data_IF_389567399074
#
_entry.id   IF_389567399074
#
_cell.length_a   1.000
_cell.length_b   1.000
_cell.length_c   1.000
_cell.angle_alpha   90.00
_cell.angle_beta   90.00
_cell.angle_gamma   90.00
#
_symmetry.space_group_name_H-M   'P 1'
#
loop_
_entity.id
_entity.type
_entity.pdbx_description
1 polymer ?
#
# COMPACT_ATOMS: atom_id res chain seq x y z
N UNK A 1 25.36 2.63 7.02
CA UNK A 1 26.31 1.39 6.23
C UNK A 1 25.70 0.42 5.72
N UNK A 2 24.66 -0.64 6.64
CA UNK A 2 23.69 -1.08 5.67
C UNK A 2 22.87 -1.38 4.83
N UNK A 3 22.52 0.11 4.38
CA UNK A 3 21.77 0.49 3.01
C UNK A 3 22.62 0.75 2.27
N UNK A 4 23.87 1.04 1.71
CA UNK A 4 24.32 1.05 1.20
C UNK A 4 24.81 0.20 0.42
N UNK A 5 25.42 -1.08 1.30
CA UNK A 5 26.17 -2.04 0.75
C UNK A 5 24.62 -3.04 -0.15
N UNK A 6 23.70 -3.08 0.65
CA UNK A 6 22.25 -3.51 0.26
C UNK A 6 22.44 -2.59 -1.59
N UNK A 7 22.52 -1.30 -1.59
CA UNK A 7 22.12 -0.59 -2.71
C UNK A 7 23.21 -1.33 -3.96
N UNK A 8 24.22 -1.58 -3.03
CA UNK A 8 25.31 -1.92 -4.14
C UNK A 8 24.85 -3.23 -4.96
N UNK A 9 24.77 -4.70 -4.46
CA UNK A 9 24.52 -5.50 -5.03
C UNK A 9 23.25 -5.69 -5.62
N UNK A 10 22.42 -4.50 -6.09
CA UNK A 10 21.16 -4.92 -6.69
C UNK A 10 21.37 -5.12 -8.46
N UNK A 11 20.19 -5.31 -8.89
CA UNK A 11 20.68 -5.27 -10.38
C UNK A 11 19.97 -3.73 -10.35
N UNK A 12 20.37 -3.38 -11.81
CA UNK A 12 20.41 -1.79 -12.50
C UNK A 12 18.70 -1.85 -12.65
N UNK A 13 18.11 -2.41 -13.07
CA UNK A 13 16.50 -2.67 -12.54
C UNK A 13 15.88 -1.95 -11.70
N UNK A 14 16.40 -3.05 -10.38
CA UNK A 14 16.02 -2.58 -9.54
C UNK A 14 16.37 -0.86 -9.15
N UNK A 15 17.42 -1.23 -9.10
CA UNK A 15 17.77 0.92 -8.78
C UNK A 15 17.50 1.98 -9.74
N UNK A 16 17.22 1.74 -11.11
CA UNK A 16 15.79 2.51 -11.65
C UNK A 16 14.31 2.52 -11.36
N UNK A 17 14.21 1.43 -11.29
CA UNK A 17 12.51 1.55 -10.27
C UNK A 17 12.45 1.97 -9.09
N UNK A 18 13.10 2.05 -8.13
CA UNK A 18 13.70 2.82 -6.89
C UNK A 18 13.86 4.23 -7.37
N UNK A 19 14.53 4.71 -8.69
CA UNK A 19 14.57 6.13 -8.52
C UNK A 19 13.57 6.58 -9.37
N UNK A 20 12.91 5.75 -10.24
CA UNK A 20 11.47 6.26 -10.98
C UNK A 20 10.81 6.77 -10.21
N UNK A 21 10.38 5.74 -9.28
CA UNK A 21 9.48 5.64 -7.77
C UNK A 21 9.03 6.82 -7.21
N UNK A 22 10.94 7.24 -7.16
CA UNK A 22 10.96 8.61 -6.18
C UNK A 22 10.29 9.68 -6.67
N UNK A 23 11.17 10.00 -8.13
CA UNK A 23 10.60 11.04 -9.05
C UNK A 23 9.62 11.26 -9.07
N UNK A 24 8.52 10.39 -9.14
CA UNK A 24 7.16 10.24 -9.66
C UNK A 24 6.40 10.58 -8.27
N UNK A 25 6.75 9.57 -6.97
CA UNK A 25 5.99 10.58 -5.77
C UNK A 25 6.30 11.55 -5.52
N UNK A 26 7.91 12.35 -5.84
CA UNK A 26 7.95 13.95 -5.59
C UNK A 26 7.29 14.48 -6.55
N UNK A 27 7.18 14.50 -7.81
CA UNK A 27 6.50 14.82 -8.77
C UNK A 27 4.75 15.11 -8.52
N UNK A 28 4.33 13.84 -7.87
CA UNK A 28 2.78 14.18 -7.22
C UNK A 28 2.58 14.37 -5.84
N UNK A 29 3.33 14.62 -5.28
CA UNK A 29 3.44 15.07 -3.88
C UNK A 29 3.81 16.53 -4.27
N UNK A 30 4.59 16.96 -5.09
CA UNK A 30 4.54 19.12 -5.31
C UNK A 30 3.96 19.49 -5.81
N UNK A 31 2.75 18.50 -7.00
CA UNK A 31 1.69 18.70 -7.49
C UNK A 31 0.64 19.02 -7.03
N UNK A 32 0.38 18.10 -5.85
CA UNK A 32 -0.59 18.03 -4.99
C UNK A 32 -0.52 18.93 -3.75
N UNK A 33 0.81 19.44 -3.38
CA UNK A 33 1.01 20.40 -2.66
C UNK A 33 0.45 21.73 -2.81
N UNK A 34 1.26 21.59 -4.48
CA UNK A 34 0.77 23.30 -4.75
C UNK A 34 -0.58 23.76 -5.16
N UNK A 35 -1.25 22.41 -5.72
CA UNK A 35 -3.05 22.99 -5.54
C UNK A 35 -3.85 23.00 -4.46
N UNK A 36 -3.36 22.51 -3.18
CA UNK A 36 -3.73 22.58 -2.49
C UNK A 36 -3.38 24.12 -1.77
N UNK A 37 -2.14 24.74 -2.21
CA UNK A 37 -2.08 25.78 -1.49
C UNK A 37 -2.88 26.69 -2.49
N UNK A 38 -3.07 26.46 -3.70
CA UNK A 38 -4.27 27.43 -4.84
C UNK A 38 -5.28 27.36 -3.98
N UNK A 39 -5.96 26.85 -3.92
CA UNK A 39 -7.12 26.20 -3.00
C UNK A 39 -7.52 26.95 -1.98
N UNK A 40 -6.43 26.74 -1.03
CA UNK A 40 -6.34 27.73 0.20
C UNK A 40 -6.28 28.92 0.26
N UNK A 41 -5.89 29.30 -1.10
CA UNK A 41 -5.13 31.13 -1.15
C UNK A 41 -6.68 31.58 -1.53
N UNK A 42 -7.47 30.70 -2.40
CA UNK A 42 -8.59 31.37 -3.24
C UNK A 42 -9.91 31.17 -2.56
N UNK A 43 -10.05 30.19 -1.85
CA UNK A 43 -11.29 29.58 -1.32
C UNK A 43 -11.34 29.79 0.49
N UNK A 44 -11.89 30.50 1.23
CA UNK A 44 -12.04 30.66 2.63
C UNK A 44 -12.61 29.70 3.55
N UNK A 45 -12.06 29.21 4.15
CA UNK A 45 -12.92 28.35 5.30
C UNK A 45 -13.08 26.65 4.81
N UNK A 46 -12.26 26.59 4.01
CA UNK A 46 -11.84 24.80 3.72
C UNK A 46 -11.02 23.86 4.42
N UNK A 47 -10.72 24.34 5.77
CA UNK A 47 -10.76 23.98 7.13
C UNK A 47 -11.61 23.89 8.23
N UNK A 48 -12.20 25.34 8.44
CA UNK A 48 -13.07 25.72 9.47
C UNK A 48 -14.54 24.67 9.81
N UNK A 49 -14.16 23.50 8.75
CA UNK A 49 -15.75 22.79 8.76
C UNK A 49 -15.42 21.47 9.34
N UNK A 50 -13.80 20.92 10.31
CA UNK A 50 -13.34 19.18 10.53
C UNK A 50 -14.49 18.23 10.35
N UNK A 51 -16.32 18.83 10.81
CA UNK A 51 -16.95 18.00 11.06
C UNK A 51 -18.10 18.28 10.16
N UNK A 52 -18.08 18.86 8.76
CA UNK A 52 -19.10 19.20 7.82
C UNK A 52 -18.60 18.17 6.55
N UNK A 53 -19.25 18.05 5.75
CA UNK A 53 -19.66 16.74 5.05
C UNK A 53 -18.67 17.18 3.54
N UNK A 54 -17.60 18.40 3.97
CA UNK A 54 -17.37 18.92 2.90
C UNK A 54 -15.81 19.16 2.61
N UNK A 55 -15.19 18.63 3.50
CA UNK A 55 -13.41 18.52 3.92
C UNK A 55 -12.79 18.26 2.27
N UNK A 56 -12.78 19.42 1.36
CA UNK A 56 -12.13 18.84 0.26
C UNK A 56 -10.55 18.67 0.62
N UNK A 57 -9.94 18.76 1.25
CA UNK A 57 -8.60 18.68 1.82
C UNK A 57 -8.61 17.73 2.06
N UNK A 58 -9.62 16.58 2.70
CA UNK A 58 -8.80 14.74 2.64
C UNK A 58 -8.37 14.30 1.64
N UNK A 59 -9.06 14.68 0.37
CA UNK A 59 -8.57 13.97 -1.33
C UNK A 59 -7.25 14.12 -1.55
N UNK A 60 -6.51 15.38 -1.32
CA UNK A 60 -5.26 16.05 -1.83
C UNK A 60 -4.05 14.63 -0.48
N UNK A 61 -5.07 15.19 0.49
CA UNK A 61 -3.76 14.33 2.14
C UNK A 61 -4.20 12.72 2.17
N UNK A 62 -5.26 12.26 1.50
CA UNK A 62 -5.11 10.54 1.24
C UNK A 62 -4.07 10.41 0.06
N UNK A 63 -4.33 11.02 -0.72
CA UNK A 63 -3.19 10.88 -2.46
C UNK A 63 -1.86 10.74 -1.35
N UNK A 64 -1.53 12.19 -1.05
CA UNK A 64 -0.25 12.38 -0.79
C UNK A 64 0.44 11.36 0.20
N UNK A 65 -0.45 10.84 1.22
CA UNK A 65 0.06 9.89 1.93
C UNK A 65 0.34 8.29 1.13
N UNK A 66 -0.62 8.00 -0.01
CA UNK A 66 -0.79 6.96 -0.82
C UNK A 66 0.26 7.13 -1.86
N UNK A 67 1.24 8.08 -2.00
CA UNK A 67 2.39 8.45 -2.82
C UNK A 67 3.23 7.87 -1.93
N UNK A 68 3.70 8.32 -0.93
CA UNK A 68 4.55 8.27 0.12
C UNK A 68 4.73 6.35 0.64
N UNK A 69 3.12 6.29 0.73
CA UNK A 69 3.35 4.42 0.67
C UNK A 69 3.54 3.87 -0.43
N UNK A 70 3.06 3.83 -1.69
CA UNK A 70 3.51 3.69 -3.08
C UNK A 70 5.02 3.18 -2.83
N UNK A 71 5.72 4.42 -2.67
CA UNK A 71 7.36 4.80 -2.46
C UNK A 71 7.56 3.48 -1.68
N UNK A 72 7.59 3.51 -0.35
CA UNK A 72 7.95 2.36 0.73
C UNK A 72 7.62 0.90 0.12
N UNK A 73 5.95 0.61 -0.53
CA UNK A 73 5.99 -0.72 -1.55
C UNK A 73 7.38 -1.09 -1.71
N UNK A 74 7.63 0.10 -2.84
CA UNK A 74 8.54 0.18 -3.89
C UNK A 74 10.15 -0.39 -3.25
N UNK A 75 10.57 0.56 -2.13
CA UNK A 75 12.01 0.86 -1.88
C UNK A 75 11.92 -0.88 -0.87
N UNK A 76 11.14 -1.05 -0.20
CA UNK A 76 10.80 -2.35 0.61
C UNK A 76 10.84 -3.78 -0.26
N UNK A 77 10.53 -3.18 -1.38
CA UNK A 77 10.28 -4.81 -2.65
C UNK A 77 11.51 -5.03 -3.13
N UNK A 78 12.08 -3.73 -3.51
CA UNK A 78 13.24 -4.07 -4.43
C UNK A 78 14.73 -4.68 -3.48
N UNK A 79 14.69 -3.43 -1.59
CA UNK A 79 15.20 -4.35 -0.94
C UNK A 79 15.78 -5.54 -0.20
N UNK A 80 14.70 -5.99 -0.37
CA UNK A 80 13.86 -7.71 0.02
C UNK A 80 14.55 -8.38 -1.30
N UNK A 81 14.35 -7.86 -2.63
CA UNK A 81 14.24 -8.75 -3.68
C UNK A 81 12.99 -9.90 -3.41
N UNK A 82 12.25 -8.78 -2.99
CA UNK A 82 10.81 -9.47 -3.40
C UNK A 82 9.85 -9.05 -4.57
N UNK A 83 10.05 -10.15 -5.76
CA UNK A 83 9.13 -9.60 -7.18
C UNK A 83 8.17 -9.33 -7.04
N UNK A 84 7.36 -10.59 -5.96
CA UNK A 84 5.83 -10.49 -5.54
C UNK A 84 5.47 -8.77 -4.85
N UNK A 85 6.51 -8.57 -4.54
CA UNK A 85 6.04 -6.84 -3.82
C UNK A 85 5.99 -5.80 -4.58
N UNK A 86 7.22 -6.03 -5.56
CA UNK A 86 7.17 -4.97 -6.98
C UNK A 86 5.62 -5.32 -7.98
N UNK A 87 5.24 -6.22 -7.82
CA UNK A 87 3.77 -6.88 -8.71
C UNK A 87 2.87 -6.08 -8.02
N UNK A 88 2.75 -6.22 -6.73
CA UNK A 88 1.68 -5.78 -5.66
C UNK A 88 1.95 -4.02 -5.70
N UNK A 89 3.08 -3.24 -5.90
CA UNK A 89 3.22 -2.01 -5.98
C UNK A 89 2.80 -1.55 -7.42
N UNK A 90 2.75 -2.25 -8.39
CA UNK A 90 2.10 -1.72 -9.58
C UNK A 90 0.61 -1.67 -9.88
N UNK A 91 0.29 -3.00 -9.10
CA UNK A 91 -1.46 -2.68 -8.77
C UNK A 91 -1.37 -1.89 -8.08
N UNK A 92 -0.85 -1.72 -6.78
CA UNK A 92 -1.19 -0.15 -5.94
C UNK A 92 -0.88 0.69 -6.90
N UNK A 93 -0.64 0.90 -7.97
CA UNK A 93 -0.07 1.89 -8.51
C UNK A 93 -1.38 2.17 -9.39
N UNK A 94 -2.06 1.33 -9.76
CA UNK A 94 -2.85 1.40 -10.58
C UNK A 94 -4.30 2.10 -9.52
N UNK A 95 -4.25 1.49 -8.68
CA UNK A 95 -5.08 2.17 -7.34
C UNK A 95 -5.10 3.66 -7.27
N UNK A 96 -3.77 4.09 -6.70
CA UNK A 96 -3.47 5.50 -6.68
C UNK A 96 -3.66 6.66 -8.21
N UNK A 97 -3.80 5.75 -8.99
CA UNK A 97 -4.31 6.06 -10.70
C UNK A 97 -5.87 6.58 -10.77
N UNK A 98 -6.74 5.37 -9.90
CA UNK A 98 -8.21 5.27 -9.84
C UNK A 98 -8.41 6.64 -8.57
N UNK A 99 -7.43 6.77 -8.00
CA UNK A 99 -7.95 7.82 -6.91
C UNK A 99 -7.59 9.00 -7.62
N UNK A 100 -6.52 9.37 -8.11
CA UNK A 100 -6.11 10.60 -8.89
C UNK A 100 -7.75 11.04 -9.98
N UNK A 101 -7.99 10.15 -10.36
CA UNK A 101 -9.83 10.00 -11.26
C UNK A 101 -10.81 11.21 -10.39
N UNK A 102 -10.67 10.14 -9.21
CA UNK A 102 -12.10 9.97 -8.00
C UNK A 102 -11.73 11.81 -7.49
N UNK A 103 -10.11 11.75 -7.15
CA UNK A 103 -10.57 12.95 -6.55
C UNK A 103 -10.80 14.41 -7.62
N UNK A 104 -10.28 14.19 -8.94
CA UNK A 104 -10.62 15.58 -9.92
C UNK A 104 -11.97 15.12 -10.40
N UNK A 105 -12.97 14.33 -10.00
CA UNK A 105 -14.36 14.62 -10.22
C UNK A 105 -15.11 15.19 -8.70
N UNK A 106 -14.64 14.81 -7.49
CA UNK A 106 -14.93 15.14 -6.12
C UNK A 106 -14.53 16.30 -6.18
N UNK A 107 -13.34 17.17 -6.31
CA UNK A 107 -12.96 18.52 -6.21
C UNK A 107 -13.85 19.39 -7.50
N UNK A 108 -13.84 18.60 -8.27
CA UNK A 108 -14.68 20.06 -9.39
C UNK A 108 -16.19 19.73 -8.77
N UNK A 109 -16.41 18.94 -8.63
CA UNK A 109 -18.25 19.02 -8.39
C UNK A 109 -17.96 19.60 -6.80
N UNK A 110 -17.28 19.85 -5.71
CA UNK A 110 -17.09 20.52 -4.80
C UNK A 110 -16.89 21.74 -4.89
N UNK A 111 -16.57 22.16 -5.91
CA UNK A 111 -15.58 23.54 -6.13
C UNK A 111 -17.15 24.50 -6.94
N UNK A 112 -17.70 23.81 -7.88
CA UNK A 112 -18.95 24.16 -8.55
C UNK A 112 -20.31 24.04 -7.68
N UNK A 113 -20.70 23.55 -6.79
CA UNK A 113 -21.72 23.09 -6.18
C UNK A 113 -21.54 24.19 -4.48
N UNK A 114 -20.38 24.14 -3.99
CA UNK A 114 -20.15 24.79 -2.60
C UNK A 114 -19.64 26.42 -3.20
N UNK A 115 -18.77 26.61 -4.38
CA UNK A 115 -18.22 28.06 -3.93
C UNK A 115 -18.48 28.67 -5.59
N UNK A 116 -20.04 29.12 -4.96
CA UNK A 116 -20.62 29.90 -6.12
C UNK A 116 -19.75 30.64 -6.69
N UNK A 117 -18.87 31.83 -5.89
CA UNK A 117 -18.66 32.64 -7.08
C UNK A 117 -16.83 32.99 -7.15
N UNK A 118 -16.27 32.56 -6.74
CA UNK A 118 -15.01 32.16 -7.34
C UNK A 118 -14.61 30.92 -7.44
N UNK A 119 -15.53 29.67 -7.56
CA UNK A 119 -15.13 27.92 -7.72
C UNK A 119 -14.55 27.98 -9.35
N UNK A 120 -15.40 28.28 -10.45
CA UNK A 120 -15.04 28.09 -11.48
C UNK A 120 -13.54 29.02 -12.18
N UNK A 121 -13.17 29.59 -11.51
CA UNK A 121 -12.32 30.54 -11.58
C UNK A 121 -11.30 29.46 -11.37
N UNK A 122 -11.08 29.30 -9.82
CA UNK A 122 -9.63 28.40 -9.06
C UNK A 122 -10.35 27.33 -9.62
N UNK A 123 -11.13 26.67 -10.36
CA UNK A 123 -11.41 25.11 -11.20
C UNK A 123 -10.33 25.49 -12.27
N UNK A 124 -10.45 26.36 -12.83
CA UNK A 124 -9.71 26.72 -14.24
C UNK A 124 -8.27 26.37 -13.94
N UNK A 125 -7.42 27.43 -12.71
CA UNK A 125 -6.11 27.46 -12.51
C UNK A 125 -5.86 26.14 -12.29
N UNK A 126 -6.48 24.83 -11.34
CA UNK A 126 -5.94 24.35 -10.90
C UNK A 126 -6.46 22.98 -11.75
N UNK A 127 -7.34 22.43 -12.96
CA UNK A 127 -7.36 21.71 -13.72
C UNK A 127 -6.10 20.98 -14.57
N UNK A 128 -5.46 21.90 -15.24
CA UNK A 128 -4.43 21.54 -15.56
C UNK A 128 -3.61 20.38 -14.64
N UNK A 129 -3.10 20.78 -13.47
CA UNK A 129 -2.25 20.62 -12.74
C UNK A 129 -2.58 18.92 -12.02
N UNK A 130 -4.11 18.99 -12.01
CA UNK A 130 -4.99 17.68 -12.00
C UNK A 130 -4.72 16.59 -13.11
N UNK A 131 -4.81 17.26 -14.11
CA UNK A 131 -4.80 16.47 -15.33
C UNK A 131 -3.17 15.94 -15.34
N UNK A 132 -2.35 16.74 -15.25
CA UNK A 132 -1.05 16.14 -15.13
C UNK A 132 -1.04 15.22 -14.02
N UNK A 133 -1.68 15.19 -12.87
CA UNK A 133 -1.28 14.00 -11.37
C UNK A 133 -2.18 12.95 -12.16
N UNK A 134 -2.98 13.18 -12.99
CA UNK A 134 -3.45 11.72 -13.38
C UNK A 134 -2.53 10.83 -14.85
N UNK A 135 -2.22 12.38 -15.78
CA UNK A 135 -1.03 11.69 -16.50
C UNK A 135 0.37 11.01 -16.08
N UNK A 136 1.19 11.84 -15.24
CA UNK A 136 1.94 11.12 -14.89
C UNK A 136 1.90 10.06 -14.05
N UNK A 137 0.78 9.59 -13.50
CA UNK A 137 0.65 8.66 -12.54
C UNK A 137 0.39 7.49 -13.13
N UNK A 138 -0.41 7.62 -14.75
CA UNK A 138 -0.87 6.48 -15.69
C UNK A 138 0.23 6.81 -16.67
N UNK A 139 0.90 7.32 -17.07
CA UNK A 139 2.09 7.09 -17.52
C UNK A 139 3.32 6.48 -17.32
N UNK A 140 3.29 6.91 -15.38
CA UNK A 140 4.15 5.60 -14.94
C UNK A 140 3.89 4.53 -14.73
N UNK A 141 2.56 3.79 -14.63
CA UNK A 141 2.05 2.71 -14.17
C UNK A 141 2.42 2.01 -15.50
N UNK A 142 2.77 2.31 -16.64
CA UNK A 142 2.95 1.71 -17.97
C UNK A 142 4.38 1.34 -17.74
N UNK A 143 5.22 2.73 -17.57
CA UNK A 143 6.65 2.42 -17.34
C UNK A 143 6.56 1.23 -16.34
N UNK A 144 6.17 1.19 -15.29
CA UNK A 144 6.46 -0.04 -13.94
C UNK A 144 6.13 -1.27 -14.58
N UNK A 145 4.70 -1.25 -14.91
CA UNK A 145 4.29 -2.91 -15.45
C UNK A 145 5.89 -3.69 -16.43
N UNK A 146 5.84 -2.31 -17.60
CA UNK A 146 7.20 -3.19 -18.66
C UNK A 146 8.85 -3.25 -17.15
N UNK A 147 8.83 -2.00 -16.84
CA UNK A 147 10.56 -2.23 -15.69
C UNK A 147 10.06 -3.84 -14.54
N UNK A 148 8.87 -4.24 -14.15
CA UNK A 148 8.28 -4.86 -13.33
C UNK A 148 8.67 -6.17 -13.61
N UNK A 149 8.08 -6.64 -15.49
CA UNK A 149 8.90 -7.58 -16.33
C UNK A 149 10.52 -7.98 -16.11
N UNK A 150 11.10 -7.21 -16.33
CA UNK A 150 12.81 -6.98 -16.21
C UNK A 150 12.96 -7.35 -14.74
N UNK A 151 12.24 -6.74 -13.63
CA UNK A 151 12.34 -7.20 -12.20
C UNK A 151 12.29 -8.56 -11.68
N UNK A 152 11.38 -9.03 -12.68
CA UNK A 152 10.89 -10.64 -12.38
C UNK A 152 11.42 -11.58 -13.12
N UNK A 153 12.33 -11.17 -14.06
CA UNK A 153 13.26 -12.16 -14.75
C UNK A 153 14.68 -11.71 -13.86
N UNK A 154 15.02 -10.66 -13.11
CA UNK A 154 16.14 -10.84 -12.34
C UNK A 154 16.37 -11.39 -11.28
N UNK A 155 15.42 -11.08 -10.35
CA UNK A 155 14.83 -11.64 -9.40
C UNK A 155 14.00 -13.44 -9.63
N UNK A 156 13.99 -13.53 -10.03
CA UNK A 156 12.93 -15.03 -10.36
C UNK A 156 14.24 -15.57 -10.13
N UNK A 157 15.65 -15.69 -11.02
CA UNK A 157 16.71 -16.35 -11.41
C UNK A 157 17.58 -16.24 -9.74
N UNK A 158 17.33 -15.43 -9.18
CA UNK A 158 18.00 -15.76 -7.75
C UNK A 158 17.20 -16.81 -6.79
N UNK A 159 15.78 -16.17 -7.17
CA UNK A 159 14.98 -17.49 -5.94
C UNK A 159 15.01 -18.72 -6.72
N UNK A 160 15.45 -18.82 -7.96
CA UNK A 160 15.34 -20.14 -8.26
C UNK A 160 16.71 -21.14 -7.47
N UNK A 161 17.91 -20.24 -7.34
CA UNK A 161 18.91 -20.75 -6.96
C UNK A 161 19.11 -21.12 -5.46
N UNK A 162 18.46 -19.68 -4.18
CA UNK A 162 18.28 -20.41 -3.09
C UNK A 162 16.89 -21.11 -2.32
N UNK A 163 15.98 -21.19 -3.27
CA UNK A 163 15.11 -22.27 -2.77
C UNK A 163 15.14 -23.38 -3.13
N UNK A 164 16.00 -23.73 -4.82
CA UNK A 164 16.11 -24.87 -5.18
C UNK A 164 15.05 -25.66 -6.02
N UNK A 165 14.96 -26.93 -6.32
CA UNK A 165 14.15 -27.27 -7.25
C UNK A 165 12.56 -27.47 -7.12
N UNK A 166 12.64 -28.06 -5.98
CA UNK A 166 11.54 -28.52 -5.00
C UNK A 166 10.06 -27.69 -5.17
N UNK A 167 9.37 -27.79 -5.96
CA UNK A 167 7.86 -27.23 -6.55
C UNK A 167 7.09 -27.25 -5.51
N UNK A 168 7.39 -27.97 -4.32
CA UNK A 168 6.22 -27.37 -3.36
C UNK A 168 6.49 -26.63 -2.44
N UNK A 169 7.86 -26.60 -1.81
CA UNK A 169 8.37 -25.27 -0.84
C UNK A 169 8.25 -23.77 -1.83
N UNK A 170 8.38 -23.65 -3.05
CA UNK A 170 8.23 -23.10 -3.51
C UNK A 170 6.99 -22.11 -4.16
N UNK A 171 6.19 -23.08 -3.91
CA UNK A 171 5.05 -22.88 -3.76
C UNK A 171 4.44 -22.23 -2.67
N UNK A 172 4.79 -22.75 -1.56
CA UNK A 172 4.31 -22.05 0.07
C UNK A 172 4.66 -20.99 0.06
N UNK A 173 6.29 -20.81 -0.47
CA UNK A 173 6.98 -19.44 -0.08
C UNK A 173 6.36 -18.32 -0.78
N UNK A 174 5.93 -18.33 -1.87
CA UNK A 174 4.98 -17.81 -2.91
C UNK A 174 3.85 -16.97 -2.41
N UNK A 175 3.19 -18.45 -1.54
CA UNK A 175 1.85 -18.46 -0.51
C UNK A 175 1.60 -17.20 0.13
N UNK A 176 2.93 -17.56 1.03
CA UNK A 176 3.09 -16.77 2.31
C UNK A 176 4.07 -15.12 1.67
N UNK A 177 4.55 -14.80 0.68
CA UNK A 177 4.96 -13.58 0.54
C UNK A 177 3.70 -12.76 0.29
N UNK A 178 2.38 -13.65 -1.23
CA UNK A 178 1.55 -12.86 -1.45
C UNK A 178 0.18 -12.77 -0.43
N UNK A 179 0.36 -13.61 0.83
CA UNK A 179 -0.40 -13.42 2.19
C UNK A 179 0.20 -11.67 2.83
N UNK A 180 1.75 -11.75 2.91
CA UNK A 180 2.40 -10.68 3.39
C UNK A 180 2.32 -9.42 2.78
N UNK A 181 2.21 -9.66 1.51
CA UNK A 181 1.64 -8.45 0.34
C UNK A 181 0.44 -7.89 0.82
N UNK A 182 -0.43 -8.79 0.75
CA UNK A 182 -1.95 -8.82 0.79
C UNK A 182 -2.07 -7.69 1.95
N UNK A 183 -1.73 -7.98 3.41
CA UNK A 183 -1.77 -7.65 4.30
C UNK A 183 -1.09 -6.25 4.44
N UNK A 184 -0.10 -6.18 3.76
CA UNK A 184 0.40 -4.46 3.28
C UNK A 184 -0.90 -3.45 3.07
N UNK A 185 -1.45 -3.76 2.11
CA UNK A 185 -2.21 -3.41 1.00
C UNK A 185 -3.69 -3.01 1.60
N UNK A 186 -4.10 -4.10 2.59
CA UNK A 186 -5.24 -4.43 3.46
C UNK A 186 -4.79 -2.95 4.57
N UNK A 187 -3.59 -2.93 5.45
CA UNK A 187 -3.15 -1.88 6.68
C UNK A 187 -3.33 -0.64 5.77
N UNK A 188 -3.21 -0.14 4.57
CA UNK A 188 -3.19 1.26 3.55
C UNK A 188 -4.75 1.33 3.87
N UNK A 189 -5.44 0.08 3.23
CA UNK A 189 -6.91 0.46 2.62
C UNK A 189 -8.21 0.72 3.95
N UNK A 190 -7.67 -0.28 4.88
CA UNK A 190 -8.45 -0.13 6.44
C UNK A 190 -7.58 1.70 7.05
N UNK A 191 -6.65 1.89 6.99
CA UNK A 191 -6.32 3.56 7.49
C UNK A 191 -7.18 4.28 6.43
N UNK A 192 -6.63 4.14 4.76
CA UNK A 192 -7.54 5.30 4.31
C UNK A 192 -9.19 5.35 4.40
N UNK A 193 -9.76 4.25 4.87
CA UNK A 193 -10.99 3.93 4.94
C UNK A 193 -11.35 4.81 6.37
N UNK A 194 -10.97 4.42 7.43
CA UNK A 194 -10.79 5.12 8.28
C UNK A 194 -10.35 6.24 8.24
N UNK A 195 -9.88 7.14 8.32
CA UNK A 195 -9.46 8.52 8.14
C UNK A 195 -10.93 8.79 7.48
N UNK A 196 -10.92 8.43 6.37
CA UNK A 196 -12.01 9.14 5.08
C UNK A 196 -13.38 8.80 5.80
N UNK A 197 -13.53 8.22 6.28
CA UNK A 197 -14.54 8.21 6.85
C UNK A 197 -15.22 8.83 8.38
N UNK A 198 -13.99 8.62 9.36
CA UNK A 198 -14.25 9.92 10.59
C UNK A 198 -14.19 10.98 10.10
N UNK A 199 -13.36 11.72 9.03
CA UNK A 199 -13.20 12.88 8.91
C UNK A 199 -14.68 13.22 7.79
N UNK A 200 -14.91 12.43 6.70
CA UNK A 200 -16.03 12.71 5.51
C UNK A 200 -17.20 13.02 6.07
N UNK A 201 -17.68 11.70 7.39
CA UNK A 201 -19.31 10.95 7.42
C UNK A 201 -19.46 11.97 9.19
N UNK A 202 -18.48 11.56 9.79
CA UNK A 202 -18.90 11.41 11.43
C UNK A 202 -18.35 12.46 12.18
N UNK A 203 -19.71 13.05 12.65
CA UNK A 203 -19.80 14.10 13.44
C UNK A 203 -19.46 13.69 15.22
N UNK A 204 -18.51 14.67 15.65
CA UNK A 204 -18.15 13.80 16.94
C UNK A 204 -19.63 14.15 18.20
N UNK A 205 -20.64 14.49 17.85
CA UNK A 205 -21.72 14.37 18.44
C UNK A 205 -22.67 12.29 18.00
N UNK A 206 -21.99 11.80 17.27
CA UNK A 206 -22.57 10.52 16.65
C UNK A 206 -22.22 9.63 17.34
N UNK A 207 -22.69 8.59 17.93
CA UNK A 207 -21.90 7.22 19.12
C UNK A 207 -21.14 6.63 17.93
N UNK A 208 -22.00 6.47 17.00
CA UNK A 208 -20.84 5.87 15.43
C UNK A 208 -19.64 6.22 15.97
N UNK A 209 -19.33 7.65 16.16
CA UNK A 209 -17.95 8.20 16.23
C UNK A 209 -16.90 7.05 17.21
N UNK A 210 -17.28 7.31 18.36
CA UNK A 210 -16.39 6.17 19.34
C UNK A 210 -16.15 4.75 18.60
N UNK A 211 -16.73 4.23 18.14
CA UNK A 211 -17.04 2.94 17.86
C UNK A 211 -16.15 2.75 16.63
N UNK A 212 -15.89 3.91 15.51
CA UNK A 212 -15.56 3.60 14.61
C UNK A 212 -14.02 3.95 14.84
N UNK A 213 -13.26 5.02 15.79
CA UNK A 213 -12.34 5.11 16.36
C UNK A 213 -11.41 4.28 17.01
N UNK A 214 -12.43 3.72 17.80
CA UNK A 214 -12.16 2.13 18.71
C UNK A 214 -11.33 1.65 17.25
N UNK A 215 -12.24 1.02 16.35
CA UNK A 215 -12.44 -0.08 15.55
C UNK A 215 -11.53 0.05 15.04
N UNK A 216 -10.74 1.49 14.38
CA UNK A 216 -9.08 1.45 13.73
C UNK A 216 -8.08 0.79 14.57
N UNK A 217 -7.41 0.43 15.58
CA UNK A 217 -6.92 -0.08 16.40
C UNK A 217 -6.67 -1.39 16.51
N UNK A 218 -8.06 -1.62 16.62
CA UNK A 218 -8.73 -2.91 16.07
C UNK A 218 -8.49 -3.75 15.12
N UNK A 219 -8.63 -3.23 13.75
CA UNK A 219 -8.26 -3.66 12.93
C UNK A 219 -6.94 -3.70 12.69
N UNK A 220 -6.25 -2.76 13.10
CA UNK A 220 -4.23 -2.87 13.01
C UNK A 220 -3.94 -4.14 14.19
N UNK A 221 -4.60 -4.02 14.90
CA UNK A 221 -4.00 -5.06 15.95
C UNK A 221 -4.63 -6.77 15.45
N UNK A 222 -6.05 -7.31 14.32
CA UNK A 222 -6.15 -8.35 13.90
C UNK A 222 -5.24 -8.47 12.60
N UNK A 223 -4.45 -6.90 11.99
CA UNK A 223 -3.33 -7.20 11.01
C UNK A 223 -2.06 -8.02 12.05
N UNK A 224 -1.80 -7.29 12.59
CA UNK A 224 -0.41 -7.85 13.79
C UNK A 224 -0.94 -9.22 13.86
N UNK A 225 -1.55 -9.52 14.62
CA UNK A 225 -1.50 -11.12 14.94
C UNK A 225 -1.99 -11.77 13.54
N UNK A 226 -1.79 -11.74 12.26
CA UNK A 226 -1.84 -12.80 11.03
C UNK A 226 -0.03 -12.58 10.70
N UNK A 227 0.69 -11.58 10.74
CA UNK A 227 1.95 -11.70 10.92
C UNK A 227 2.37 -12.63 11.88
N UNK A 228 1.91 -12.18 13.30
CA UNK A 228 2.64 -13.18 14.33
C UNK A 228 2.08 -14.76 13.88
N UNK A 229 0.89 -15.19 13.64
CA UNK A 229 0.54 -16.35 12.83
C UNK A 229 0.78 -16.87 12.26
N UNK A 230 1.70 -16.27 10.87
CA UNK A 230 2.40 -16.74 9.62
C UNK A 230 3.88 -17.40 10.84
N UNK A 231 4.48 -16.36 11.53
CA UNK A 231 6.05 -16.45 12.01
C UNK A 231 5.88 -17.69 12.75
N UNK A 232 4.62 -17.94 13.51
CA UNK A 232 4.84 -19.10 14.33
C UNK A 232 4.19 -20.47 14.01
N UNK A 233 3.81 -20.63 12.23
CA UNK A 233 2.79 -21.31 12.19
C UNK A 233 2.30 -22.08 13.03
N UNK A 234 1.53 -20.87 13.45
CA UNK A 234 0.04 -21.62 14.64
C UNK A 234 -1.17 -21.67 14.29
N UNK A 235 -1.79 -22.54 13.96
CA UNK A 235 -2.66 -22.94 13.04
C UNK A 235 -4.21 -22.10 13.58
N UNK A 236 -4.09 -22.17 15.47
CA UNK A 236 -5.02 -22.00 15.71
C UNK A 236 -5.13 -20.55 16.09
N UNK A 237 -3.72 -19.28 15.88
CA UNK A 237 -4.10 -17.80 15.72
C UNK A 237 -4.42 -17.51 14.50
N UNK A 238 -4.02 -18.60 13.67
CA UNK A 238 -4.54 -18.53 12.03
C UNK A 238 -6.37 -18.41 11.87
N UNK A 239 -6.60 -19.38 12.12
CA UNK A 239 -7.70 -19.66 12.48
C UNK A 239 -8.67 -18.51 13.30
N UNK A 240 -8.18 -17.87 14.32
CA UNK A 240 -8.65 -17.04 14.73
C UNK A 240 -8.71 -15.13 13.77
N UNK A 241 -7.29 -15.46 13.24
CA UNK A 241 -7.65 -14.24 12.10
C UNK A 241 -8.21 -14.61 11.14
N UNK A 242 -8.01 -15.67 10.64
CA UNK A 242 -9.45 -15.79 9.78
C UNK A 242 -11.08 -15.25 10.09
N UNK A 243 -11.41 -15.82 11.19
CA UNK A 243 -12.58 -15.64 11.51
C UNK A 243 -12.73 -13.95 11.85
N UNK A 244 -11.79 -13.17 12.41
CA UNK A 244 -12.08 -11.56 12.60
C UNK A 244 -11.78 -11.13 11.83
N UNK A 245 -11.35 -11.67 10.29
CA UNK A 245 -11.32 -11.06 8.83
C UNK A 245 -12.71 -11.18 8.46
N UNK A 246 -13.04 -12.26 8.48
CA UNK A 246 -14.51 -12.86 8.18
C UNK A 246 -15.10 -11.64 8.87
N UNK A 247 -15.46 -11.20 10.19
CA UNK A 247 -16.23 -10.54 10.98
C UNK A 247 -15.93 -9.08 10.48
N UNK A 248 -14.64 -8.63 10.06
CA UNK A 248 -14.33 -7.54 9.20
C UNK A 248 -15.06 -7.16 8.28
N UNK A 249 -15.18 -8.23 7.69
CA UNK A 249 -15.53 -8.30 6.20
C UNK A 249 -16.95 -8.02 6.42
N UNK A 250 -17.95 -8.19 7.13
CA UNK A 250 -19.43 -8.44 7.48
C UNK A 250 -19.40 -6.96 7.87
N UNK A 251 -18.76 -6.23 8.96
CA UNK A 251 -18.69 -5.10 9.41
C UNK A 251 -18.94 -3.88 8.07
N UNK A 252 -17.67 -4.10 7.17
CA UNK A 252 -17.27 -2.95 5.84
C UNK A 252 -18.41 -3.29 5.23
N UNK A 253 -19.30 -4.49 4.91
CA UNK A 253 -20.54 -4.76 4.25
C UNK A 253 -21.72 -4.09 4.86
N UNK A 254 -21.81 -3.92 5.85
CA UNK A 254 -22.93 -3.24 6.81
C UNK A 254 -22.69 -1.76 6.61
N UNK A 255 -21.40 -1.53 6.43
CA UNK A 255 -21.04 -0.07 6.34
C UNK A 255 -21.50 0.14 5.10
N UNK A 256 -21.13 -0.16 3.70
CA UNK A 256 -21.37 0.19 2.71
C UNK A 256 -22.57 0.49 2.65
N UNK A 257 -23.78 -0.51 2.92
CA UNK A 257 -25.28 -0.58 3.14
C UNK A 257 -25.95 0.36 3.53
N UNK A 258 -25.60 0.74 4.78
CA UNK A 258 -25.97 1.90 5.58
C UNK A 258 -25.65 3.08 5.25
N UNK A 259 -24.54 3.44 4.03
CA UNK A 259 -24.54 4.23 3.30
C UNK A 259 -25.53 4.32 2.09
N UNK A 260 -25.79 3.53 1.85
CA UNK A 260 -27.52 3.34 1.07
C UNK A 260 -28.70 3.57 1.11
N UNK A 261 -29.02 3.78 3.05
CA UNK A 261 -30.21 3.52 3.66
C UNK A 261 -30.86 5.06 3.44
N UNK A 262 -31.78 5.03 2.89
CA UNK A 262 -32.84 6.19 2.73
C UNK A 262 -32.84 7.49 3.92
N UNK A 263 -32.73 6.69 5.19
CA UNK A 263 -33.31 7.26 6.33
C UNK A 263 -31.61 8.50 6.51
N UNK A 264 -30.49 7.95 6.03
CA UNK A 264 -29.57 8.54 6.60
C UNK A 264 -29.44 9.04 4.83
N UNK A 265 -29.38 9.20 3.67
CA UNK A 265 -29.32 9.88 2.77
C UNK A 265 -28.79 11.52 2.61
N UNK A 266 -29.41 12.20 3.76
CA UNK A 266 -28.56 13.43 3.86
C UNK A 266 -26.83 13.62 4.52
N UNK A 267 -27.17 12.66 5.11
CA UNK A 267 -25.76 12.72 5.64
C UNK A 267 -24.72 11.64 5.24
N UNK A 268 -24.69 11.19 3.65
CA UNK A 268 -24.26 10.54 2.99
C UNK A 268 -23.64 11.03 1.77
N UNK A 269 -24.96 11.91 1.47
CA UNK A 269 -25.02 11.98 -0.46
C UNK A 269 -23.74 12.75 -1.13
N UNK A 270 -23.07 13.82 -0.22
CA UNK A 270 -22.02 14.23 -1.17
C UNK A 270 -20.71 13.41 -1.78
N UNK A 271 -20.53 12.35 -0.48
CA UNK A 271 -19.49 11.42 -0.22
C UNK A 271 -19.43 10.46 -0.75
N UNK A 272 -20.92 9.15 -0.83
CA UNK A 272 -21.10 7.92 -1.33
C UNK A 272 -20.03 7.88 -2.46
N UNK A 273 -19.83 8.22 -3.64
CA UNK A 273 -19.10 8.00 -4.89
C UNK A 273 -17.37 7.52 -4.18
N UNK A 274 -16.82 8.31 -3.39
CA UNK A 274 -15.80 7.94 -3.35
C UNK A 274 -15.63 6.69 -2.25
N UNK A 275 -16.50 6.88 -1.28
CA UNK A 275 -16.45 6.30 0.31
C UNK A 275 -16.54 4.37 -0.62
N UNK A 276 -17.86 4.33 -1.69
CA UNK A 276 -18.48 3.30 -2.36
C UNK A 276 -16.84 2.86 -3.15
N UNK A 277 -16.46 3.66 -3.70
CA UNK A 277 -15.15 2.95 -4.43
C UNK A 277 -14.06 2.23 -3.17
N UNK A 278 -13.60 3.04 -2.12
CA UNK A 278 -12.73 2.57 -1.34
C UNK A 278 -12.69 1.14 -0.30
N UNK A 279 -15.20 1.37 -0.05
CA UNK A 279 -15.24 0.09 0.64
C UNK A 279 -15.45 -0.89 -0.57
N UNK A 280 -15.68 -1.31 -1.66
CA UNK A 280 -15.50 -2.12 -3.00
C UNK A 280 -14.06 -2.61 -2.89
N UNK A 281 -12.73 -1.71 -2.92
CA UNK A 281 -11.97 -2.31 -3.42
C UNK A 281 -11.40 -3.16 -2.12
N UNK A 282 -11.59 -2.26 -0.65
CA UNK A 282 -11.35 -3.05 0.59
C UNK A 282 -11.37 -4.43 0.44
N UNK A 283 -12.98 -4.63 0.36
CA UNK A 283 -13.61 -5.79 0.43
C UNK A 283 -13.01 -6.86 -0.77
N UNK A 284 -12.51 -6.06 -2.42
CA UNK A 284 -11.81 -7.01 -2.65
C UNK A 284 -10.68 -7.63 -2.36
N UNK A 285 -9.98 -6.60 -2.11
CA UNK A 285 -8.80 -7.05 -1.11
C UNK A 285 -8.91 -7.92 0.12
N UNK A 286 -9.71 -7.63 0.87
CA UNK A 286 -9.68 -8.32 2.34
C UNK A 286 -10.39 -10.40 1.51
N UNK A 287 -11.19 -10.11 -0.01
CA UNK A 287 -11.55 -11.40 -0.27
C UNK A 287 -10.43 -12.18 -0.58
N UNK A 288 -9.57 -11.34 -1.45
CA UNK A 288 -8.15 -12.35 -1.95
C UNK A 288 -7.20 -12.27 -0.36
N UNK A 289 -7.37 -11.72 0.97
CA UNK A 289 -6.42 -11.75 1.85
C UNK A 289 -7.06 -13.20 2.53
N UNK A 290 -8.63 -13.04 2.49
CA UNK A 290 -8.86 -14.47 3.75
C UNK A 290 -8.51 -15.86 2.59
N UNK A 291 -8.74 -15.79 1.04
CA UNK A 291 -8.50 -16.96 0.40
C UNK A 291 -7.03 -17.30 0.35
N UNK A 292 -6.21 -16.30 0.87
CA UNK A 292 -5.06 -16.29 0.74
C UNK A 292 -4.43 -16.99 1.90
N UNK A 293 -5.45 -16.26 3.01
CA UNK A 293 -5.11 -17.10 4.11
C UNK A 293 -5.36 -18.41 4.49
N UNK A 294 -6.66 -19.23 3.76
CA UNK A 294 -7.07 -20.38 4.27
C UNK A 294 -6.08 -21.21 3.16
N UNK A 295 -5.04 -21.19 2.19
CA UNK A 295 -4.24 -21.29 1.60
C UNK A 295 -3.01 -21.58 2.35
N UNK A 296 -2.62 -20.21 3.16
CA UNK A 296 -1.30 -20.23 3.96
C UNK A 296 -1.80 -21.47 4.83
N UNK A 297 -2.76 -21.59 5.46
CA UNK A 297 -3.52 -22.62 6.92
C UNK A 297 -2.98 -24.00 6.15
N UNK A 298 -3.66 -24.26 5.05
CA UNK A 298 -3.81 -25.53 5.02
C UNK A 298 -1.97 -25.93 4.45
N UNK A 299 -1.34 -25.35 4.35
CA UNK A 299 -0.03 -25.56 4.22
C UNK A 299 0.87 -25.47 5.38
N UNK A 300 0.40 -25.44 6.56
CA UNK A 300 0.77 -25.45 7.79
C UNK A 300 1.46 -26.56 8.86
N UNK A 301 2.74 -26.78 8.95
CA UNK A 301 3.39 -27.98 9.15
C UNK A 301 4.26 -28.82 7.89
N UNK A 302 4.07 -28.20 7.38
CA UNK A 302 5.03 -28.90 6.31
C UNK A 302 6.39 -28.94 5.75
N UNK A 303 7.22 -27.76 7.40
CA UNK A 303 8.73 -27.33 7.69
C UNK A 303 8.88 -26.52 6.76
N UNK A 304 7.63 -25.26 6.38
CA UNK A 304 8.07 -24.04 6.20
C UNK A 304 8.84 -22.89 7.16
N UNK A 305 8.65 -22.95 8.42
CA UNK A 305 9.59 -22.51 8.65
C UNK A 305 10.88 -22.20 9.07
N UNK A 306 11.21 -23.76 9.28
CA UNK A 306 12.94 -24.06 9.22
C UNK A 306 13.36 -23.26 8.32
N UNK A 307 12.52 -23.54 7.09
CA UNK A 307 13.28 -23.23 6.45
C UNK A 307 13.67 -21.52 5.83
N UNK A 308 12.37 -20.83 6.26
CA UNK A 308 12.33 -19.88 6.13
C UNK A 308 13.25 -19.25 7.24
N UNK A 309 13.32 -19.25 8.51
CA UNK A 309 14.71 -18.99 9.69
C UNK A 309 16.00 -20.05 9.06
N UNK A 310 16.37 -20.99 8.38
CA UNK A 310 17.71 -21.41 7.28
C UNK A 310 17.84 -20.14 6.50
N UNK A 311 17.12 -19.36 5.78
CA UNK A 311 17.13 -18.51 4.42
C UNK A 311 17.58 -17.52 5.10
N UNK A 312 16.77 -16.72 6.49
CA UNK A 312 16.81 -15.58 7.13
C UNK A 312 18.52 -15.78 7.77
N UNK A 313 18.99 -16.94 8.15
CA UNK A 313 19.92 -17.00 8.88
C UNK A 313 21.20 -17.21 7.35
N UNK A 314 20.41 -17.87 6.87
CA UNK A 314 21.93 -17.31 5.34
C UNK A 314 22.20 -15.91 4.75
N UNK A 315 20.82 -15.26 5.11
CA UNK A 315 21.07 -13.96 4.80
C UNK A 315 22.33 -13.67 6.04
N UNK A 316 22.19 -13.57 7.06
CA UNK A 316 23.46 -13.53 8.14
C UNK A 316 24.95 -14.20 7.79
N UNK A 317 24.75 -15.44 7.36
CA UNK A 317 25.88 -16.29 7.31
C UNK A 317 26.19 -15.48 6.03
N UNK A 318 25.38 -15.60 4.92
CA UNK A 318 25.94 -15.41 3.15
C UNK A 318 26.70 -14.14 3.33
N UNK A 319 26.13 -12.82 4.40
CA UNK A 319 26.72 -11.15 5.12
C UNK A 319 27.90 -11.48 5.13
N UNK A 320 28.54 -12.77 6.24
CA UNK A 320 29.50 -12.95 6.71
C UNK A 320 30.38 -13.81 5.83
N UNK A 321 29.67 -14.88 4.61
CA UNK A 321 31.01 -15.68 4.09
C UNK A 321 30.91 -14.66 3.11
N UNK A 322 30.37 -13.60 2.31
CA UNK A 322 30.91 -12.88 1.11
C UNK A 322 32.04 -11.43 1.87
N UNK A 323 32.01 -11.56 3.25
CA UNK A 323 32.92 -10.62 4.01
C UNK A 323 34.24 -11.52 3.69
N UNK A 324 33.69 -12.49 3.56
CA UNK A 324 35.46 -13.90 4.04
C UNK A 324 35.44 -14.83 2.12
N UNK A 325 34.92 -13.56 1.16
CA UNK A 325 35.84 -14.14 0.48
C UNK A 325 37.16 -14.22 0.23
N UNK A 326 37.61 -15.49 0.57
CA UNK A 326 38.86 -15.89 0.13
C UNK A 326 39.02 -16.29 -1.44
N UNK A 327 39.84 -15.98 -2.28
CA UNK A 327 40.43 -16.20 -3.50
C UNK A 327 40.39 -17.64 -3.68
N UNK A 328 39.73 -18.35 -4.28
CA UNK A 328 39.48 -19.76 -5.20
C UNK A 328 41.65 -19.87 -5.11
N UNK A 329 42.70 -19.47 -5.16
CA UNK A 329 43.82 -19.56 -5.04
C UNK A 329 44.53 -19.04 -3.16
N UNK A 330 44.41 -20.68 -2.57
CA UNK A 330 44.75 -20.72 -1.38
C UNK A 330 46.04 -19.82 -0.95
N UNK A 331 46.26 -18.53 -1.19
CA UNK A 331 47.88 -18.12 -1.13
C UNK A 331 46.96 -16.81 -0.59
N UNK A 332 47.39 -16.56 1.17
CA UNK A 332 47.46 -15.87 2.64
C UNK A 332 48.31 -14.36 1.61
N UNK A 333 48.10 -13.83 1.19
CA UNK A 333 49.42 -12.61 1.09
C UNK A 333 48.81 -11.60 2.00
N UNK A 334 50.02 -11.94 3.01
CA UNK A 334 49.78 -10.18 3.95
C UNK A 334 50.07 -8.93 3.76
N UNK A 335 49.66 -8.21 4.47
CA UNK A 335 50.10 -7.08 4.89
C UNK A 335 51.51 -6.80 3.98
N UNK A 336 51.41 -6.20 2.64
CA UNK A 336 52.82 -5.12 2.80
C UNK A 336 52.18 -3.17 3.35
N UNK A 337 52.68 -3.18 4.18
CA UNK A 337 52.79 -1.70 4.70
C UNK A 337 53.39 -1.04 3.65
N UNK A 338 52.92 -0.18 3.23
CA UNK A 338 53.75 0.81 2.20
C UNK A 338 52.30 1.96 2.38
#
# INVERSE_FOLDING_TARGET
>A
MAISESLQKMPLAGKLCCWLACMQSLTVIGLEISILVIVLRNVENVFSSWSSDKCVAIYFMLLIIASLYQLFLMVSGVMNGDTIQVIGFCLFNLFVVSLTIFRFFQVRTWLLDNVIVVGHDVFDMIRAQMIATIAVTAGMTVVFAVLTYFVYHAFGWEIYKRVGADMKIRRMYINYRLLVLLLKIDFFMFIGFAVSYIILILKSTDPEFAITVAFVPVTLFVLSLAFWALRRESAATMWVFVFLLCASTAYFVYKCARMYDPKQSVKYASQIPMMTYYTVISLFVMAATLHQAIICLANFGYGLKERIEITRGKRSDMEQIQDYYINAAGDRRMNLDG
#
